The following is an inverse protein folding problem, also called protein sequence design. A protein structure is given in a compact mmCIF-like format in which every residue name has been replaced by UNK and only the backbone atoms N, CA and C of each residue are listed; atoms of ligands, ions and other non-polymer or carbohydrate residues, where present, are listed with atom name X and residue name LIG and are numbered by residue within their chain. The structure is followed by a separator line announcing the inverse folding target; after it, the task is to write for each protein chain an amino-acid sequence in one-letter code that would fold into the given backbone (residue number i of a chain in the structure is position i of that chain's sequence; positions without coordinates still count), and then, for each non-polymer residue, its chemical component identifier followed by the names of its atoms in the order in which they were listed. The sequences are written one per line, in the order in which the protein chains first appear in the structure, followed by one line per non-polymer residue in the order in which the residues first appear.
data_IF_190003617263
#
_entry.id   IF_190003617263
#
_cell.length_a   1.000
_cell.length_b   1.000
_cell.length_c   1.000
_cell.angle_alpha   90.00
_cell.angle_beta   90.00
_cell.angle_gamma   90.00
#
_symmetry.space_group_name_H-M   'P 1'
#
loop_
_entity.id
_entity.type
_entity.pdbx_description
1 polymer ?
#
# COMPACT_ATOMS: atom_id res chain seq x y z
N UNK A 1 -38.91 25.39 29.85
CA UNK A 1 -39.01 23.99 30.16
C UNK A 1 -37.46 23.61 31.62
N UNK A 2 -38.14 23.11 32.44
CA UNK A 2 -36.69 22.84 33.29
C UNK A 2 -36.63 21.20 32.97
N UNK A 3 -36.07 20.48 32.65
CA UNK A 3 -35.61 18.86 32.22
C UNK A 3 -35.63 18.54 33.90
N UNK A 4 -36.79 17.74 34.69
CA UNK A 4 -37.27 17.53 35.89
C UNK A 4 -35.91 15.80 36.16
N UNK A 5 -35.20 16.27 37.00
CA UNK A 5 -35.62 14.91 37.78
C UNK A 5 -35.89 13.46 37.37
N UNK A 6 -35.06 12.63 36.57
CA UNK A 6 -35.45 11.58 36.22
C UNK A 6 -34.41 10.57 37.37
N UNK A 7 -35.59 10.23 38.05
CA UNK A 7 -34.69 9.25 39.47
C UNK A 7 -34.54 7.48 38.62
N UNK A 8 -33.15 7.85 38.40
CA UNK A 8 -32.43 6.55 37.93
C UNK A 8 -32.03 5.30 39.11
N UNK A 9 -33.21 4.51 38.52
CA UNK A 9 -33.34 2.93 39.17
C UNK A 9 -31.78 2.47 39.58
N UNK A 10 -32.35 1.81 40.40
CA UNK A 10 -31.09 1.01 41.44
C UNK A 10 -29.56 0.48 40.16
N UNK A 11 -28.62 1.29 40.73
CA UNK A 11 -27.17 0.82 39.87
C UNK A 11 -26.93 -0.44 39.93
N UNK A 12 -27.26 -1.19 38.69
CA UNK A 12 -27.06 -2.34 38.72
C UNK A 12 -25.37 -2.92 38.88
N UNK A 13 -25.37 -4.45 39.84
CA UNK A 13 -24.06 -4.42 40.98
C UNK A 13 -23.11 -4.97 40.16
N UNK A 14 -21.77 -4.50 41.37
CA UNK A 14 -20.46 -4.52 41.37
C UNK A 14 -20.15 -5.41 40.76
N UNK A 15 -18.77 -5.48 39.53
CA UNK A 15 -18.45 -5.95 38.56
C UNK A 15 -17.59 -7.39 39.09
N UNK A 16 -17.93 -8.35 38.77
CA UNK A 16 -17.65 -9.80 38.88
C UNK A 16 -16.49 -9.64 38.97
N UNK A 17 -15.36 -10.30 40.44
CA UNK A 17 -14.07 -9.99 40.41
C UNK A 17 -13.60 -11.43 39.75
N UNK A 18 -12.91 -11.18 38.11
CA UNK A 18 -12.76 -12.04 37.88
C UNK A 18 -11.34 -12.77 38.28
N UNK A 19 -11.25 -13.77 38.87
CA UNK A 19 -9.78 -14.23 39.61
C UNK A 19 -9.07 -14.70 38.06
N UNK A 20 -8.27 -14.19 38.29
CA UNK A 20 -6.59 -14.92 37.72
C UNK A 20 -7.08 -16.57 37.50
N UNK A 21 -7.75 -17.71 37.18
CA UNK A 21 -7.51 -19.12 37.89
C UNK A 21 -7.29 -18.87 35.99
N UNK A 22 -6.40 -19.71 36.00
CA UNK A 22 -5.43 -19.95 34.62
C UNK A 22 -6.34 -21.15 34.09
N UNK A 23 -7.19 -21.21 33.09
CA UNK A 23 -6.87 -21.63 32.22
C UNK A 23 -5.73 -22.19 31.06
N UNK A 24 -5.30 -23.29 31.51
CA UNK A 24 -4.24 -24.15 31.32
C UNK A 24 -4.60 -25.08 30.38
N UNK A 25 -4.82 -24.45 28.33
CA UNK A 25 -5.40 -25.43 27.78
C UNK A 25 -3.83 -25.64 26.99
N UNK A 26 -3.84 -26.83 27.16
CA UNK A 26 -2.33 -27.88 26.88
C UNK A 26 -2.16 -27.93 25.29
N UNK A 27 -0.80 -27.41 25.05
CA UNK A 27 -0.12 -28.15 23.98
C UNK A 27 -0.79 -29.12 23.21
N UNK A 28 -1.18 -29.37 22.10
CA UNK A 28 -0.99 -30.66 20.79
C UNK A 28 -0.37 -30.43 20.21
N UNK A 29 0.96 -31.02 19.84
CA UNK A 29 1.45 -30.49 18.80
C UNK A 29 1.54 -31.94 18.25
N UNK A 30 0.79 -31.90 17.09
CA UNK A 30 1.26 -32.71 15.73
C UNK A 30 1.02 -31.48 14.49
N UNK A 31 2.42 -31.16 14.04
CA UNK A 31 2.87 -31.93 12.94
C UNK A 31 2.01 -32.03 11.32
N UNK A 32 1.96 -30.62 11.15
CA UNK A 32 1.88 -30.21 9.25
C UNK A 32 2.51 -29.14 9.35
N UNK A 33 2.76 -28.84 8.19
CA UNK A 33 3.70 -27.79 7.32
C UNK A 33 2.65 -27.12 7.12
N UNK A 34 2.35 -25.98 8.15
CA UNK A 34 1.31 -24.81 7.78
C UNK A 34 2.19 -24.08 7.72
N UNK A 35 2.76 -23.75 6.72
CA UNK A 35 3.51 -22.32 6.69
C UNK A 35 2.26 -20.96 6.99
N UNK A 36 2.43 -20.35 7.95
CA UNK A 36 1.52 -19.32 8.59
C UNK A 36 1.99 -18.22 7.31
N UNK A 37 0.81 -18.45 6.03
CA UNK A 37 1.14 -17.50 5.32
C UNK A 37 0.10 -16.27 6.22
N UNK A 38 0.66 -15.11 6.49
CA UNK A 38 0.58 -13.55 6.75
C UNK A 38 -0.30 -13.10 5.86
N UNK A 39 -1.34 -12.70 5.92
CA UNK A 39 -2.71 -12.41 5.79
C UNK A 39 -2.35 -10.78 5.98
N UNK A 40 -1.37 -10.62 5.34
CA UNK A 40 -0.57 -9.17 5.06
C UNK A 40 -0.81 -9.06 3.60
N UNK A 41 -1.93 -8.39 2.67
CA UNK A 41 -1.30 -7.62 1.65
C UNK A 41 -0.09 -7.57 1.12
N UNK A 42 0.64 -7.93 0.27
CA UNK A 42 2.04 -7.48 0.25
C UNK A 42 2.53 -6.95 0.10
N UNK A 43 3.10 -6.05 1.14
CA UNK A 43 3.82 -4.91 0.91
C UNK A 43 4.67 -4.93 -0.17
N UNK A 44 4.77 -4.00 -1.25
CA UNK A 44 5.86 -4.29 -2.44
C UNK A 44 6.56 -2.98 -2.19
N UNK A 45 7.90 -2.32 -1.80
CA UNK A 45 8.37 -1.57 -1.60
C UNK A 45 8.91 -1.22 -2.70
N UNK A 46 9.46 0.39 -2.59
CA UNK A 46 9.99 0.88 -3.66
C UNK A 46 11.77 0.43 -4.25
N UNK A 47 12.23 0.44 -2.97
CA UNK A 47 13.32 -0.55 -2.69
C UNK A 47 13.98 -2.17 -3.26
N UNK A 48 12.53 -2.96 -3.12
CA UNK A 48 12.41 -4.12 -3.96
C UNK A 48 12.33 -3.99 -5.26
N UNK A 49 11.59 -3.07 -5.98
CA UNK A 49 11.43 -2.69 -7.35
C UNK A 49 13.03 -2.31 -8.12
N UNK A 50 13.35 -1.27 -7.11
CA UNK A 50 14.53 -1.31 -7.89
C UNK A 50 15.64 -2.35 -7.53
N UNK A 51 15.65 -2.69 -6.58
CA UNK A 51 16.57 -4.13 -6.65
C UNK A 51 16.39 -4.81 -7.89
N UNK A 52 15.35 -5.30 -7.92
CA UNK A 52 14.86 -6.13 -8.87
C UNK A 52 15.35 -6.42 -10.00
N UNK A 53 15.24 -6.95 -11.23
CA UNK A 53 15.52 -6.81 -12.43
C UNK A 53 14.83 -6.04 -13.75
N UNK A 54 14.75 -5.11 -14.18
CA UNK A 54 14.03 -4.02 -15.37
C UNK A 54 13.19 -5.21 -15.82
N UNK A 55 13.05 -6.19 -16.39
CA UNK A 55 12.15 -7.47 -16.73
C UNK A 55 11.52 -8.30 -15.83
N UNK A 56 12.25 -8.20 -14.68
CA UNK A 56 11.21 -9.07 -13.32
C UNK A 56 10.42 -7.90 -12.94
N UNK A 57 10.66 -6.46 -12.80
CA UNK A 57 9.73 -5.14 -12.18
C UNK A 57 8.40 -5.42 -12.40
N UNK A 58 8.40 -5.59 -13.77
CA UNK A 58 7.24 -5.47 -14.59
C UNK A 58 6.29 -6.16 -13.67
N UNK A 59 6.93 -7.52 -14.25
CA UNK A 59 5.78 -9.04 -14.08
C UNK A 59 5.43 -8.78 -12.03
N UNK A 60 6.46 -8.01 -11.11
CA UNK A 60 6.62 -8.06 -9.61
C UNK A 60 5.33 -7.09 -9.41
N UNK A 61 5.28 -6.32 -10.45
CA UNK A 61 3.83 -5.08 -9.85
C UNK A 61 2.82 -5.71 -10.69
N UNK A 62 2.27 -6.18 -11.39
CA UNK A 62 1.38 -6.79 -12.18
C UNK A 62 1.28 -7.64 -11.18
N UNK A 63 2.37 -8.52 -10.52
CA UNK A 63 1.57 -9.61 -9.77
C UNK A 63 0.87 -9.08 -8.18
N UNK A 64 1.41 -7.93 -7.75
CA UNK A 64 1.51 -7.04 -6.41
C UNK A 64 -0.41 -6.89 -6.93
N UNK A 65 -0.34 -5.85 -8.00
CA UNK A 65 -1.78 -5.21 -8.09
C UNK A 65 -2.94 -6.13 -8.47
N UNK A 66 -2.64 -7.52 -9.30
CA UNK A 66 -3.64 -8.20 -9.33
C UNK A 66 -3.68 -9.41 -8.25
N UNK A 67 -2.81 -9.33 -6.91
CA UNK A 67 -2.88 -10.15 -5.72
C UNK A 67 -3.69 -9.01 -4.64
N UNK A 68 -3.75 -8.10 -4.93
CA UNK A 68 -4.15 -6.63 -4.20
C UNK A 68 -5.74 -6.62 -4.51
N UNK A 69 -5.74 -6.32 -6.01
CA UNK A 69 -7.22 -6.65 -6.70
C UNK A 69 -7.96 -7.92 -5.99
N UNK A 70 -7.73 -9.35 -5.96
CA UNK A 70 -7.77 -10.30 -5.63
C UNK A 70 -8.34 -10.55 -4.61
N UNK A 71 -7.37 -9.88 -3.61
CA UNK A 71 -7.63 -9.84 -2.05
C UNK A 71 -9.04 -8.92 -1.65
N UNK A 72 -9.03 -7.44 -2.30
CA UNK A 72 -9.95 -6.48 -2.02
C UNK A 72 -11.33 -6.98 -2.72
N UNK A 73 -11.60 -7.65 -3.67
CA UNK A 73 -12.71 -8.32 -4.79
C UNK A 73 -13.18 -9.81 -3.95
N UNK A 74 -12.22 -10.39 -3.35
CA UNK A 74 -12.46 -11.65 -2.51
C UNK A 74 -12.70 -12.49 -3.96
N UNK A 75 -11.75 -12.45 -5.23
CA UNK A 75 -12.10 -13.12 -6.31
C UNK A 75 -10.84 -14.31 -6.10
N UNK A 76 -10.49 -15.15 -7.33
CA UNK A 76 -9.53 -16.10 -7.03
C UNK A 76 -8.71 -15.45 -8.01
N UNK A 77 -7.21 -15.19 -7.98
CA UNK A 77 -6.07 -15.01 -8.93
C UNK A 77 -6.33 -15.49 -10.07
N UNK A 78 -6.79 -16.52 -10.52
CA UNK A 78 -7.22 -17.26 -11.79
C UNK A 78 -8.14 -16.59 -12.88
N UNK A 79 -8.85 -15.54 -12.34
CA UNK A 79 -10.05 -14.80 -12.79
C UNK A 79 -9.87 -13.33 -13.14
N UNK A 80 -8.43 -12.55 -12.63
CA UNK A 80 -8.10 -11.38 -12.87
C UNK A 80 -6.93 -11.26 -13.67
N UNK A 81 -6.62 -11.00 -15.01
CA UNK A 81 -5.55 -10.72 -16.06
C UNK A 81 -5.45 -9.59 -15.94
N UNK A 82 -4.08 -9.02 -16.40
CA UNK A 82 -3.12 -7.75 -16.13
C UNK A 82 -3.90 -6.94 -17.73
N UNK A 83 -4.41 -7.53 -18.76
CA UNK A 83 -4.63 -7.15 -19.72
C UNK A 83 -6.39 -6.47 -19.53
N UNK A 84 -6.83 -6.74 -18.33
CA UNK A 84 -8.16 -5.84 -18.00
C UNK A 84 -8.03 -4.60 -17.79
N UNK A 85 -8.89 -4.05 -18.02
CA UNK A 85 -9.09 -2.26 -17.74
C UNK A 85 -9.79 -2.21 -16.38
N UNK A 86 -9.18 -1.21 -15.97
CA UNK A 86 -9.38 -0.99 -14.76
C UNK A 86 -11.54 -0.63 -14.45
N UNK A 87 -11.48 0.08 -15.40
CA UNK A 87 -12.76 0.20 -15.17
C UNK A 87 -14.03 -1.11 -15.64
N UNK A 88 -13.94 -1.70 -15.39
CA UNK A 88 -14.49 -3.16 -15.68
C UNK A 88 -14.36 -3.96 -14.16
N UNK A 89 -13.43 -3.45 -13.43
CA UNK A 89 -12.63 -4.79 -12.61
C UNK A 89 -13.25 -3.48 -10.96
N UNK A 90 -12.51 -2.01 -11.15
CA UNK A 90 -12.59 -1.33 -9.66
C UNK A 90 -14.36 -0.46 -9.68
N UNK A 91 -14.44 -0.52 -8.70
CA UNK A 91 -15.34 0.41 -8.03
C UNK A 91 -14.61 1.67 -8.09
N UNK A 92 -15.15 3.08 -7.68
CA UNK A 92 -15.28 4.33 -7.13
C UNK A 92 -13.88 4.30 -5.81
N UNK A 93 -14.67 3.88 -5.04
CA UNK A 93 -14.13 2.98 -3.76
C UNK A 93 -12.74 2.63 -3.82
N UNK A 94 -12.45 1.49 -4.26
CA UNK A 94 -11.43 0.65 -4.36
C UNK A 94 -10.50 0.92 -5.61
N UNK A 95 -10.72 1.70 -6.68
CA UNK A 95 -9.97 3.37 -7.10
C UNK A 95 -9.25 3.79 -6.32
N UNK A 96 -9.70 4.05 -5.31
CA UNK A 96 -9.30 5.31 -4.50
C UNK A 96 -8.47 4.46 -3.27
N UNK A 97 -8.87 3.80 -2.67
CA UNK A 97 -8.07 2.38 -1.86
C UNK A 97 -6.71 1.75 -2.21
N UNK A 98 -6.47 1.86 -3.77
CA UNK A 98 -5.58 1.16 -4.86
C UNK A 98 -4.47 2.22 -4.57
N UNK A 99 -5.37 3.24 -5.05
CA UNK A 99 -4.47 4.98 -5.42
C UNK A 99 -3.64 4.84 -3.95
N UNK A 100 -4.16 5.24 -2.96
CA UNK A 100 -3.90 5.40 -1.26
C UNK A 100 -2.83 4.36 -1.06
N UNK A 101 -2.59 3.00 -2.08
CA UNK A 101 -1.61 2.19 -0.94
C UNK A 101 -0.66 2.20 -1.87
N UNK A 102 -0.65 2.11 -3.51
CA UNK A 102 -0.05 2.68 -4.07
C UNK A 102 0.90 4.06 -3.87
N UNK A 103 0.59 4.69 -3.32
CA UNK A 103 1.21 5.90 -3.13
C UNK A 103 2.19 5.72 -1.70
N UNK A 104 1.47 4.84 -0.70
CA UNK A 104 2.15 4.63 0.23
C UNK A 104 3.59 3.75 0.27
N UNK A 105 3.09 2.58 -0.61
CA UNK A 105 3.81 1.73 -0.51
C UNK A 105 5.14 1.99 -1.43
N UNK A 106 4.95 3.00 -2.80
CA UNK A 106 5.53 3.68 -3.76
C UNK A 106 6.13 4.55 -3.59
N UNK A 107 5.54 5.67 -2.17
CA UNK A 107 5.48 7.26 -2.85
C UNK A 107 5.54 7.91 -4.14
N UNK A 108 4.43 7.35 -4.99
CA UNK A 108 4.22 7.80 -6.46
C UNK A 108 2.77 8.61 -6.49
N UNK A 109 2.98 9.34 -6.91
CA UNK A 109 2.00 10.56 -6.86
C UNK A 109 1.50 9.87 -8.11
N UNK A 110 0.06 9.25 -8.01
CA UNK A 110 -0.89 8.28 -9.53
C UNK A 110 -2.66 9.28 -9.68
N UNK A 111 -2.80 9.79 -10.74
CA UNK A 111 -3.58 10.57 -10.94
C UNK A 111 -5.09 9.33 -11.33
N UNK A 112 -6.22 9.86 -10.49
CA UNK A 112 -7.36 9.08 -10.09
C UNK A 112 -7.65 8.71 -11.82
N UNK A 113 -7.57 9.47 -13.07
CA UNK A 113 -8.07 9.27 -14.19
C UNK A 113 -6.85 7.91 -14.87
N UNK A 114 -5.94 7.74 -14.26
CA UNK A 114 -5.67 6.23 -14.68
C UNK A 114 -6.38 5.38 -14.04
N UNK A 115 -6.88 5.15 -13.06
CA UNK A 115 -8.10 4.05 -12.43
C UNK A 115 -9.37 3.99 -13.22
N UNK A 116 -9.43 5.52 -13.08
CA UNK A 116 -11.06 5.29 -13.93
C UNK A 116 -11.17 5.68 -15.11
N UNK A 117 -9.85 5.33 -15.97
CA UNK A 117 -10.06 4.85 -17.45
C UNK A 117 -10.05 4.15 -17.87
N UNK A 118 -9.79 3.70 -19.41
CA UNK A 118 -9.68 2.54 -19.83
C UNK A 118 -8.54 1.93 -20.00
N UNK A 119 -7.24 2.38 -18.75
CA UNK A 119 -6.18 1.69 -18.64
C UNK A 119 -6.45 0.53 -17.96
N UNK A 120 -5.23 -0.07 -18.31
CA UNK A 120 -4.89 -1.46 -18.23
C UNK A 120 -3.99 -1.62 -16.62
N UNK A 121 -4.04 -2.90 -16.06
CA UNK A 121 -2.97 -3.31 -14.83
C UNK A 121 -1.78 -3.14 -15.88
N UNK A 122 -1.03 -3.61 -16.74
CA UNK A 122 0.05 -3.66 -17.77
C UNK A 122 0.29 -1.78 -17.87
N UNK A 123 -0.59 -1.29 -18.43
CA UNK A 123 -0.50 0.28 -18.62
C UNK A 123 0.08 0.99 -17.26
N UNK A 124 -1.02 0.99 -16.32
CA UNK A 124 -0.36 1.60 -15.27
C UNK A 124 1.28 1.03 -14.41
N UNK A 125 1.11 -0.27 -14.79
CA UNK A 125 2.35 -1.04 -13.89
C UNK A 125 3.62 -0.22 -14.86
N UNK A 126 3.46 -0.15 -16.45
CA UNK A 126 4.74 0.58 -16.94
C UNK A 126 4.74 2.23 -16.55
N UNK A 127 3.60 2.88 -16.73
CA UNK A 127 3.93 4.04 -16.08
C UNK A 127 4.44 4.56 -14.65
N UNK A 128 3.90 3.54 -13.65
CA UNK A 128 4.78 3.38 -12.43
C UNK A 128 6.49 3.48 -12.53
N UNK A 129 6.35 2.49 -13.50
CA UNK A 129 7.83 1.98 -13.52
C UNK A 129 8.56 3.03 -14.20
N UNK A 130 8.15 3.78 -15.35
CA UNK A 130 8.36 4.71 -16.01
C UNK A 130 8.99 6.25 -14.74
N UNK A 131 7.61 6.53 -14.03
CA UNK A 131 8.12 6.92 -12.99
C UNK A 131 9.53 7.10 -12.07
N UNK A 132 9.48 5.88 -11.75
CA UNK A 132 10.06 5.72 -10.81
C UNK A 132 12.19 5.36 -11.73
N UNK A 133 11.65 5.12 -12.45
CA UNK A 133 13.24 5.60 -13.49
C UNK A 133 13.75 7.23 -13.63
N UNK A 134 12.68 7.91 -14.11
CA UNK A 134 12.95 9.01 -14.14
C UNK A 134 13.39 9.64 -12.53
N UNK A 135 12.66 9.28 -11.38
CA UNK A 135 13.14 9.93 -10.11
C UNK A 135 14.50 9.49 -9.80
N UNK A 136 15.10 7.96 -10.22
CA UNK A 136 15.68 7.75 -9.51
C UNK A 136 17.31 8.41 -10.93
N UNK A 137 16.92 9.11 -11.78
CA UNK A 137 17.77 9.78 -12.60
C UNK A 137 17.72 10.99 -12.16
N UNK A 138 16.90 12.10 -12.06
CA UNK A 138 17.33 13.17 -11.20
C UNK A 138 17.56 13.43 -9.97
N UNK A 139 17.43 12.10 -9.11
CA UNK A 139 18.05 11.91 -7.79
C UNK A 139 19.73 12.01 -7.99
N UNK A 140 20.00 11.22 -9.01
CA UNK A 140 21.56 11.20 -9.37
C UNK A 140 21.65 12.80 -9.70
N UNK A 141 21.21 13.50 -10.10
CA UNK A 141 22.16 14.73 -11.12
C UNK A 141 22.00 16.07 -10.14
N UNK A 142 21.38 15.57 -8.68
CA UNK A 142 21.84 17.12 -8.01
C UNK A 142 22.68 16.56 -6.85
N UNK A 143 23.95 15.81 -7.25
CA UNK A 143 24.95 15.74 -6.06
C UNK A 143 26.18 16.11 -6.61
N UNK A 144 25.94 16.72 -8.61
CA UNK A 144 27.11 16.83 -9.02
C UNK A 144 26.88 18.70 -8.87
N UNK A 145 27.09 19.17 -7.71
CA UNK A 145 27.09 21.01 -8.14
C UNK A 145 27.36 21.39 -6.68
N UNK A 146 28.80 20.85 -6.61
CA UNK A 146 29.98 21.18 -5.35
C UNK A 146 30.95 21.92 -6.09
N UNK A 147 31.18 22.98 -6.08
CA UNK A 147 32.04 23.75 -6.46
C UNK A 147 32.23 24.30 -7.54
N UNK A 148 31.83 25.69 -7.62
CA UNK A 148 32.86 26.42 -8.20
C UNK A 148 31.40 28.03 -8.88
N UNK A 149 31.47 28.80 -8.17
CA UNK A 149 31.79 30.83 -8.45
C UNK A 149 31.69 31.42 -6.94
N UNK A 150 32.44 31.30 -6.12
CA UNK A 150 32.85 32.24 -5.39
C UNK A 150 34.32 32.30 -5.69
N UNK A 151 34.42 33.32 -6.86
CA UNK A 151 35.70 34.03 -6.55
C UNK A 151 35.41 35.46 -7.74
N UNK A 152 35.15 36.59 -7.75
CA UNK A 152 35.76 37.93 -7.77
C UNK A 152 35.80 38.77 -9.10
N UNK A 153 34.21 39.30 -9.24
CA UNK A 153 34.46 40.74 -9.61
C UNK A 153 34.45 41.77 -9.13
N UNK A 154 35.50 42.05 -8.38
CA UNK A 154 35.90 43.04 -7.61
C UNK A 154 37.26 43.54 -8.73
N UNK A 155 36.40 45.20 -8.84
CA UNK A 155 37.83 45.37 -10.39
C UNK A 155 36.98 45.46 -11.39
N UNK A 156 36.40 46.69 -12.20
CA UNK A 156 37.58 48.04 -11.89
C UNK A 156 36.77 49.24 -12.55
N UNK A 157 37.28 50.11 -11.88
CA UNK A 157 37.00 51.36 -12.47
C UNK A 157 36.68 51.84 -13.30
#
# INVERSE_FOLDING_TARGET
MRWGDVALGEVPASPVGVTPEQEAIRLAKMDSDEKQLDDKVPALTKQELLAAKPEARQQMLEAYLLEWLCNSLQLAPNELTSQQSFSSILDSLLALMLKNQIESDLELQVSMENFLGNNTVAQLADQLLKQLALASLVASETTCTAGEEEEREKLSI
#
